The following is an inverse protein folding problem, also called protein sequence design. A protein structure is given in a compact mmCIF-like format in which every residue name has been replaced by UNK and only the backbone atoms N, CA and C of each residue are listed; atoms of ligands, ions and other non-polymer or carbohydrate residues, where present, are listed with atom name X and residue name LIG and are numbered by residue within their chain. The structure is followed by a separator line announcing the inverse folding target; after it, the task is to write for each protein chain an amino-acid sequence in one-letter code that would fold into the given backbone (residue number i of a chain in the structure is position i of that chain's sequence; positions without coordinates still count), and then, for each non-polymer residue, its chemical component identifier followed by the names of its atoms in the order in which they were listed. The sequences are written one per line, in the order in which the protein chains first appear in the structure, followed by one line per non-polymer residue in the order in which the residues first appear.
data_IF_581599921156
#
_entry.id   IF_581599921156
#
_cell.length_a   1.000
_cell.length_b   1.000
_cell.length_c   1.000
_cell.angle_alpha   90.00
_cell.angle_beta   90.00
_cell.angle_gamma   90.00
#
_symmetry.space_group_name_H-M   'P 1'
#
loop_
_entity.id
_entity.type
_entity.pdbx_description
1 polymer ?
#
# COMPACT_ATOMS: atom_id res chain seq x y z
N UNK A 1 -13.06 17.36 20.14
CA UNK A 1 -13.39 15.92 19.93
C UNK A 1 -14.18 15.34 18.62
N UNK A 2 -14.87 16.18 18.29
CA UNK A 2 -16.18 15.66 17.14
C UNK A 2 -15.23 15.94 16.09
N UNK A 3 -14.72 16.71 15.70
CA UNK A 3 -13.41 16.68 14.70
C UNK A 3 -12.52 15.47 14.55
N UNK A 4 -11.91 15.55 15.74
CA UNK A 4 -11.02 14.27 16.06
C UNK A 4 -11.28 12.53 15.52
N UNK A 5 -12.94 12.75 15.63
CA UNK A 5 -13.51 11.41 15.64
C UNK A 5 -13.90 11.30 14.22
N UNK A 6 -14.21 12.05 13.53
CA UNK A 6 -14.47 12.37 12.68
C UNK A 6 -12.97 12.20 11.50
N UNK A 7 -12.29 12.53 11.60
CA UNK A 7 -10.57 12.06 11.07
C UNK A 7 -10.45 10.68 11.26
N UNK A 8 -10.38 10.13 12.77
CA UNK A 8 -9.95 8.55 12.66
C UNK A 8 -11.42 8.06 11.86
N UNK A 9 -12.54 8.26 12.14
CA UNK A 9 -13.88 7.33 11.10
C UNK A 9 -13.16 7.45 9.54
N UNK A 10 -12.51 8.56 9.45
CA UNK A 10 -12.26 8.92 7.50
C UNK A 10 -10.53 8.24 7.51
N UNK A 11 -10.03 8.26 8.48
CA UNK A 11 -8.60 7.61 8.30
C UNK A 11 -8.75 5.68 7.97
N UNK A 12 -9.64 5.48 8.82
CA UNK A 12 -9.98 3.83 8.53
C UNK A 12 -10.29 3.51 6.85
N UNK A 13 -11.06 3.88 6.77
CA UNK A 13 -11.79 3.18 4.94
C UNK A 13 -10.37 3.53 4.38
N UNK A 14 -9.64 4.95 4.21
CA UNK A 14 -8.74 5.18 3.66
C UNK A 14 -7.19 3.96 3.69
N UNK A 15 -7.41 3.53 4.56
CA UNK A 15 -6.19 2.92 4.95
C UNK A 15 -6.69 1.70 3.97
N UNK A 16 -8.03 1.43 4.19
CA UNK A 16 -8.04 -0.24 3.97
C UNK A 16 -8.35 -0.28 2.58
N UNK A 17 -8.96 0.89 1.70
CA UNK A 17 -8.66 1.50 0.88
C UNK A 17 -7.23 1.25 -0.26
N UNK A 18 -6.34 1.33 0.52
CA UNK A 18 -4.82 1.84 -0.19
C UNK A 18 -4.21 0.45 0.00
N UNK A 19 -4.71 -0.30 1.09
CA UNK A 19 -4.44 -2.03 0.98
C UNK A 19 -5.06 -2.68 -0.11
N UNK A 20 -6.36 -2.52 -0.29
CA UNK A 20 -6.65 -3.36 -1.28
C UNK A 20 -6.15 -2.68 -2.44
N UNK A 21 -5.52 -1.39 -3.09
CA UNK A 21 -4.80 -1.31 -3.90
C UNK A 21 -3.69 -2.14 -4.28
N UNK A 22 -2.85 -1.96 -3.36
CA UNK A 22 -1.41 -2.43 -3.27
C UNK A 22 -1.85 -4.26 -3.43
N UNK A 23 -2.65 -4.78 -2.75
CA UNK A 23 -2.90 -6.40 -3.29
C UNK A 23 -3.23 -6.45 -4.40
N UNK A 24 -3.76 -5.73 -4.97
CA UNK A 24 -4.20 -5.75 -6.60
C UNK A 24 -2.66 -5.46 -7.39
N UNK A 25 -2.02 -5.05 -6.80
CA UNK A 25 -0.34 -4.38 -7.33
C UNK A 25 -0.13 -5.81 -7.34
N UNK A 26 0.00 -6.44 -5.86
CA UNK A 26 1.66 -7.61 -5.62
C UNK A 26 0.27 -8.39 -6.50
N UNK A 27 -1.03 -8.51 -6.59
CA UNK A 27 -1.79 -10.01 -7.52
C UNK A 27 -0.98 -9.36 -8.85
N UNK A 28 -1.07 -8.62 -9.25
CA UNK A 28 -0.85 -8.03 -10.96
C UNK A 28 0.75 -8.88 -10.85
N UNK A 29 1.50 -8.29 -10.31
CA UNK A 29 3.00 -8.57 -10.61
C UNK A 29 2.69 -10.32 -10.30
N UNK A 30 2.11 -10.79 -9.40
CA UNK A 30 2.01 -12.30 -9.56
C UNK A 30 1.95 -13.14 -11.11
N UNK A 31 0.62 -12.24 -11.22
CA UNK A 31 -0.13 -13.04 -12.06
C UNK A 31 0.42 -12.63 -13.50
N UNK A 32 0.91 -11.04 -13.77
CA UNK A 32 1.75 -11.00 -15.36
C UNK A 32 3.22 -10.66 -14.98
N UNK A 33 3.65 -10.39 -14.00
CA UNK A 33 5.25 -10.61 -13.93
C UNK A 33 5.78 -11.58 -13.16
N UNK A 34 5.50 -12.51 -13.41
CA UNK A 34 5.59 -13.72 -12.15
C UNK A 34 6.99 -13.90 -11.92
N UNK A 35 8.39 -13.21 -12.85
CA UNK A 35 9.57 -13.88 -12.73
C UNK A 35 10.57 -12.18 -11.79
N UNK A 36 9.72 -11.24 -12.00
CA UNK A 36 9.67 -10.15 -11.28
C UNK A 36 9.55 -10.30 -9.69
N UNK A 37 8.14 -10.85 -9.45
CA UNK A 37 7.34 -11.18 -8.90
C UNK A 37 8.62 -12.41 -7.73
N UNK A 38 9.07 -13.26 -8.27
CA UNK A 38 10.35 -14.32 -7.91
C UNK A 38 11.57 -13.22 -7.18
N UNK A 39 11.73 -12.06 -8.11
CA UNK A 39 12.87 -11.80 -8.23
C UNK A 39 12.94 -10.56 -6.59
N UNK A 40 11.41 -10.07 -6.54
CA UNK A 40 11.38 -9.10 -5.54
C UNK A 40 11.14 -10.02 -3.80
N UNK A 41 11.41 -10.99 -3.83
CA UNK A 41 10.93 -11.87 -2.78
C UNK A 41 9.92 -12.48 -2.56
N UNK A 42 8.97 -12.90 -3.71
CA UNK A 42 7.68 -13.14 -3.32
C UNK A 42 7.18 -12.57 -2.29
N UNK A 43 6.14 -11.25 -2.48
CA UNK A 43 5.64 -10.32 -1.54
C UNK A 43 4.12 -11.37 -1.72
N UNK A 44 3.56 -10.84 -0.56
CA UNK A 44 2.38 -11.53 -0.84
C UNK A 44 1.45 -10.12 -0.01
N UNK A 45 0.10 -10.09 -0.72
CA UNK A 45 -0.61 -8.89 -0.10
C UNK A 45 -1.06 -8.75 1.17
N UNK A 46 -1.62 -7.81 2.04
CA UNK A 46 -2.02 -7.81 3.12
C UNK A 46 -3.34 -8.95 3.27
N UNK A 47 -4.06 -8.53 2.31
CA UNK A 47 -5.34 -9.56 2.41
C UNK A 47 -5.07 -10.80 1.92
N UNK A 48 -4.81 -10.54 0.19
CA UNK A 48 -4.58 -11.27 -0.61
C UNK A 48 -3.28 -12.09 -0.54
N UNK A 49 -2.90 -13.12 -0.62
CA UNK A 49 -2.33 -14.59 -1.30
C UNK A 49 -2.10 -15.25 -1.96
N UNK A 50 -0.83 -15.64 -2.53
CA UNK A 50 -0.94 -16.57 -3.77
C UNK A 50 -1.39 -17.82 -3.54
N UNK A 51 -1.07 -18.26 -4.31
CA UNK A 51 -1.11 -20.22 -4.33
C UNK A 51 -0.01 -20.55 -3.65
N UNK A 52 1.16 -19.95 -4.42
CA UNK A 52 2.39 -20.58 -3.94
C UNK A 52 3.35 -19.80 -2.92
N UNK A 53 2.26 -19.21 -1.93
CA UNK A 53 2.95 -18.55 -1.10
C UNK A 53 2.90 -19.43 0.12
N UNK A 54 4.23 -19.50 0.59
CA UNK A 54 5.16 -20.28 1.45
C UNK A 54 5.45 -18.82 2.86
N UNK A 55 4.60 -19.11 4.02
CA UNK A 55 4.60 -17.52 4.93
C UNK A 55 6.05 -17.81 5.87
N UNK A 56 6.86 -16.77 5.64
CA UNK A 56 8.53 -16.84 5.78
C UNK A 56 8.55 -15.90 6.26
N UNK A 57 9.71 -15.48 7.17
CA UNK A 57 10.34 -14.29 7.74
C UNK A 57 10.52 -13.11 7.09
N UNK A 58 11.57 -13.95 5.46
CA UNK A 58 11.35 -13.20 4.04
C UNK A 58 10.54 -12.59 3.36
N UNK A 59 9.44 -13.39 3.50
CA UNK A 59 8.41 -13.03 2.44
C UNK A 59 7.64 -11.49 3.40
N UNK A 60 7.94 -11.49 4.42
CA UNK A 60 7.60 -10.67 5.49
C UNK A 60 7.99 -9.48 5.09
N UNK A 61 9.47 -9.55 5.03
CA UNK A 61 10.59 -8.54 5.08
C UNK A 61 10.10 -7.70 3.28
N UNK A 62 9.90 -8.68 2.39
CA UNK A 62 9.37 -8.70 1.00
C UNK A 62 8.28 -7.72 0.74
N UNK A 63 7.42 -8.01 1.29
CA UNK A 63 5.83 -7.49 0.95
C UNK A 63 5.85 -5.99 2.19
N UNK A 64 6.61 -5.73 3.08
CA UNK A 64 7.08 -4.20 4.32
C UNK A 64 7.79 -3.72 2.76
N UNK A 65 8.78 -4.26 2.10
CA UNK A 65 9.82 -3.40 0.85
C UNK A 65 8.54 -2.94 -0.14
N UNK A 66 8.17 -4.22 -0.77
CA UNK A 66 7.61 -3.67 -1.75
C UNK A 66 6.17 -2.23 -1.64
N UNK A 67 5.73 -1.92 -0.42
CA UNK A 67 4.99 -1.04 -0.13
C UNK A 67 5.75 0.02 0.15
N UNK A 68 6.65 0.10 0.42
CA UNK A 68 7.83 1.25 0.44
C UNK A 68 8.42 1.44 -0.90
N UNK A 69 8.92 0.38 -1.53
CA UNK A 69 9.10 0.71 -3.17
C UNK A 69 8.24 1.47 -4.14
N UNK A 70 6.82 0.79 -3.79
CA UNK A 70 5.60 0.95 -4.48
C UNK A 70 5.16 2.37 -4.56
N UNK A 71 5.85 3.19 -3.08
CA UNK A 71 5.24 4.60 -2.65
C UNK A 71 6.22 5.52 -2.91
N UNK A 72 7.40 4.65 -3.26
CA UNK A 72 8.58 6.07 -3.42
C UNK A 72 9.54 5.88 -4.99
N UNK A 73 8.71 4.47 -5.18
CA UNK A 73 9.73 4.16 -6.36
C UNK A 73 8.81 3.86 -7.77
N UNK A 74 8.95 3.76 -8.74
CA UNK A 74 7.96 3.17 -10.07
C UNK A 74 9.26 2.32 -10.54
N UNK A 75 9.17 0.93 -10.50
CA UNK A 75 9.44 -0.24 -10.45
C UNK A 75 9.09 -0.16 -12.17
N UNK A 76 10.23 -0.74 -13.20
CA UNK A 76 10.32 -1.41 -14.35
C UNK A 76 8.91 -1.71 -14.91
N UNK A 77 8.61 -3.10 -14.53
CA UNK A 77 7.04 -3.50 -14.22
C UNK A 77 5.76 -2.70 -14.11
N UNK A 78 6.28 -2.04 -13.47
CA UNK A 78 5.02 -0.96 -13.42
C UNK A 78 5.01 0.47 -14.55
N UNK A 79 6.13 0.81 -14.83
CA UNK A 79 6.26 1.73 -16.07
C UNK A 79 5.83 1.09 -17.13
N UNK A 80 6.15 -0.43 -17.12
CA UNK A 80 5.53 -0.91 -18.81
C UNK A 80 4.16 -0.84 -19.19
N UNK A 81 2.83 -1.20 -17.69
CA UNK A 81 2.07 -1.22 -17.47
C UNK A 81 1.39 -0.27 -17.24
N UNK A 82 0.26 0.36 -18.27
CA UNK A 82 -0.74 1.67 -18.08
C UNK A 82 -1.64 1.35 -16.47
N UNK A 83 -1.76 0.03 -16.43
CA UNK A 83 -2.74 -0.32 -15.44
C UNK A 83 -2.29 -0.54 -14.01
N UNK A 84 -0.65 -0.80 -14.22
CA UNK A 84 -0.08 -1.30 -12.88
C UNK A 84 0.36 0.31 -12.11
N UNK A 85 0.47 1.11 -13.55
CA UNK A 85 0.94 2.25 -13.20
C UNK A 85 -0.42 3.20 -12.48
N UNK A 86 -1.76 3.14 -13.08
CA UNK A 86 -2.47 3.61 -12.18
C UNK A 86 -2.85 3.49 -11.27
N UNK A 87 -3.08 2.40 -11.01
CA UNK A 87 -2.92 1.45 -9.26
C UNK A 87 -2.10 2.20 -8.38
N UNK A 88 -0.66 2.00 -8.79
CA UNK A 88 0.47 3.29 -8.10
C UNK A 88 0.16 4.25 -7.93
N UNK A 89 -0.55 5.16 -8.85
CA UNK A 89 -1.14 6.56 -8.65
C UNK A 89 -1.79 6.75 -7.35
N UNK A 90 -2.65 5.61 -7.37
CA UNK A 90 -4.10 5.90 -6.94
C UNK A 90 -3.73 5.22 -5.19
N UNK A 91 -2.69 4.26 -5.31
CA UNK A 91 -2.58 4.16 -4.08
C UNK A 91 -1.07 4.93 -3.51
N UNK A 92 -0.40 6.01 -4.02
CA UNK A 92 0.13 7.02 -3.57
C UNK A 92 -0.78 7.96 -2.91
N UNK A 93 -1.52 8.25 -3.58
CA UNK A 93 -2.59 9.09 -3.06
C UNK A 93 -3.09 9.05 -2.03
N UNK A 94 -3.84 7.62 -1.85
CA UNK A 94 -4.11 7.28 -1.08
C UNK A 94 -3.47 7.25 0.50
N UNK A 95 -2.30 6.61 0.22
CA UNK A 95 -1.14 7.29 1.24
C UNK A 95 -1.02 8.58 1.86
N UNK A 96 -0.46 9.29 0.81
CA UNK A 96 -0.21 10.53 1.29
C UNK A 96 -1.65 11.31 1.92
N UNK A 97 -2.74 11.32 1.26
CA UNK A 97 -4.03 11.54 1.76
C UNK A 97 -3.94 11.23 3.29
N UNK A 98 -3.84 9.84 3.66
CA UNK A 98 -3.57 9.46 4.89
C UNK A 98 -3.04 9.85 6.06
N UNK A 99 -1.35 10.22 5.50
CA UNK A 99 -0.57 10.30 6.47
C UNK A 99 -0.67 11.88 6.80
N UNK A 100 -1.24 12.72 5.40
CA UNK A 100 -1.81 14.29 5.78
C UNK A 100 -2.85 14.72 6.85
N UNK A 101 -4.02 13.61 6.35
CA UNK A 101 -4.94 13.69 7.30
C UNK A 101 -4.42 12.95 9.47
N UNK A 102 -3.55 11.99 9.35
CA UNK A 102 -2.72 11.95 10.63
C UNK A 102 -2.11 13.15 11.25
N UNK A 103 -1.67 14.00 10.52
CA UNK A 103 -0.83 14.91 11.06
C UNK A 103 -1.80 15.72 11.35
N UNK A 104 -2.98 16.14 10.52
CA UNK A 104 -3.91 17.02 11.04
C UNK A 104 -4.24 16.49 12.00
N UNK A 105 -4.56 15.60 12.57
CA UNK A 105 -5.05 14.92 13.48
C UNK A 105 -4.57 15.43 14.72
N UNK A 106 -2.98 14.91 14.73
CA UNK A 106 -2.09 15.20 15.92
C UNK A 106 -1.80 16.75 16.26
N UNK A 107 -1.89 17.81 14.94
CA UNK A 107 -1.91 19.12 15.05
C UNK A 107 -3.29 19.25 15.98
N UNK A 108 -3.86 19.25 15.26
CA UNK A 108 -5.78 19.31 15.94
C UNK A 108 -5.77 19.45 17.45
N UNK A 109 -5.08 17.88 17.98
CA UNK A 109 -4.81 17.84 19.19
C UNK A 109 -4.02 18.27 20.00
N UNK A 110 -3.18 18.98 19.64
CA UNK A 110 -1.76 19.69 20.23
C UNK A 110 -2.85 21.25 20.38
N UNK A 111 -3.49 21.50 19.49
CA UNK A 111 -4.04 22.58 19.68
C UNK A 111 -5.08 22.68 20.53
N UNK A 112 -6.09 22.02 20.68
CA UNK A 112 -6.77 21.44 22.01
C UNK A 112 -6.91 21.20 22.91
N UNK A 113 -5.24 20.86 22.96
CA UNK A 113 -4.87 20.23 24.23
C UNK A 113 -4.29 21.63 25.23
#
# INVERSE_FOLDING_TARGET
MTLQIFLIVLLVPILIWAFNIFDNLIKLEFESFHQQWIADGRPSGLYWRPTDYQPSFKSGIATQKSMLVLLFCRPEWVASSEYASRLQRKYRILVLTWNICLILWFSIRGIVQ
#
